data_IF_876696980073
#
_entry.id   IF_876696980073
#
_cell.length_a   1.000
_cell.length_b   1.000
_cell.length_c   1.000
_cell.angle_alpha   90.00
_cell.angle_beta   90.00
_cell.angle_gamma   90.00
#
_symmetry.space_group_name_H-M   'P 1'
#
loop_
_entity.id
_entity.type
_entity.pdbx_description
1 polymer ?
#
# COMPACT_ATOMS: atom_id res chain seq x y z
N UNK A 1 -9.78 11.43 7.38
CA UNK A 1 -8.28 10.68 6.96
C UNK A 1 -7.89 10.31 5.54
N UNK A 2 -7.00 10.06 5.21
CA UNK A 2 -6.61 9.61 3.68
C UNK A 2 -5.49 8.04 4.17
N UNK A 3 -6.20 6.98 3.62
CA UNK A 3 -5.39 5.52 3.42
C UNK A 3 -4.94 5.25 2.25
N UNK A 4 -3.54 4.66 2.33
CA UNK A 4 -2.78 4.34 1.36
C UNK A 4 -2.83 2.59 1.21
N UNK A 5 -3.57 1.69 0.35
CA UNK A 5 -3.66 0.27 0.65
C UNK A 5 -2.28 -0.27 -0.08
N UNK A 6 -1.46 -1.04 1.29
CA UNK A 6 -0.48 -1.76 0.03
C UNK A 6 -1.03 -3.35 -0.27
N UNK A 7 -0.04 -3.74 -1.25
CA UNK A 7 0.30 -5.25 -2.13
C UNK A 7 -1.21 -5.90 -1.31
N UNK A 8 -0.48 -6.69 -0.19
CA UNK A 8 -1.25 -7.34 0.69
C UNK A 8 -2.38 -7.40 0.34
N UNK A 9 -3.07 -5.88 1.30
CA UNK A 9 -4.09 -5.20 0.93
C UNK A 9 -5.15 -5.52 0.40
N UNK A 10 -4.46 -4.70 -0.77
CA UNK A 10 -5.66 -4.83 -2.39
C UNK A 10 -5.70 -6.16 -2.86
N UNK A 11 -4.35 -7.29 -2.32
CA UNK A 11 -4.35 -8.43 -2.74
C UNK A 11 -5.69 -9.20 -1.98
N UNK A 12 -5.78 -8.86 -1.09
CA UNK A 12 -7.11 -9.47 -0.27
C UNK A 12 -8.22 -8.68 -0.28
N UNK A 13 -8.24 -7.85 -0.92
CA UNK A 13 -9.86 -7.19 -1.23
C UNK A 13 -10.15 -7.50 -2.20
N UNK A 14 -9.37 -7.93 -3.43
CA UNK A 14 -9.17 -8.54 -4.80
C UNK A 14 -9.97 -10.44 -4.69
N UNK A 15 -10.10 -10.69 -3.68
CA UNK A 15 -10.08 -11.79 -3.09
C UNK A 15 -11.49 -11.97 -2.21
N UNK A 16 -11.95 -10.93 -1.96
CA UNK A 16 -13.36 -10.42 -1.35
C UNK A 16 -13.25 -10.94 0.61
N UNK A 17 -11.74 -10.98 1.05
CA UNK A 17 -11.40 -10.85 2.21
C UNK A 17 -12.56 -10.31 3.51
N UNK A 18 -13.03 -11.01 4.07
CA UNK A 18 -14.57 -10.21 5.20
C UNK A 18 -14.01 -9.04 5.62
N UNK A 19 -12.63 -9.40 6.35
CA UNK A 19 -12.61 -7.83 6.79
C UNK A 19 -11.53 -7.14 6.42
N UNK A 20 -11.24 -7.09 4.82
CA UNK A 20 -10.56 -6.20 4.92
C UNK A 20 -11.69 -5.44 4.01
N UNK A 21 -12.77 -6.36 3.40
CA UNK A 21 -14.00 -5.47 2.65
C UNK A 21 -14.87 -4.83 3.38
N UNK A 22 -14.74 -5.33 4.66
CA UNK A 22 -16.00 -5.08 5.88
C UNK A 22 -15.07 -3.19 5.90
N UNK A 23 -13.77 -3.63 6.68
CA UNK A 23 -13.18 -1.94 6.47
C UNK A 23 -13.26 -1.00 5.43
N UNK A 24 -12.99 -1.47 4.36
CA UNK A 24 -13.24 -0.85 3.31
C UNK A 24 -14.50 -0.15 2.91
N UNK A 25 -15.63 -0.83 3.58
CA UNK A 25 -16.82 -0.65 3.93
C UNK A 25 -17.28 0.63 4.83
N UNK A 26 -16.62 0.26 6.01
CA UNK A 26 -16.73 1.17 7.11
C UNK A 26 -16.02 2.65 7.06
N UNK A 27 -14.64 2.84 6.44
CA UNK A 27 -13.90 4.16 5.85
C UNK A 27 -14.78 4.61 4.78
N UNK A 28 -14.91 4.08 3.90
CA UNK A 28 -16.48 4.54 2.36
C UNK A 28 -17.50 5.32 3.24
N UNK A 29 -18.10 4.55 4.46
CA UNK A 29 -19.65 5.37 4.98
C UNK A 29 -19.03 6.42 5.85
N UNK A 30 -17.60 6.46 6.21
CA UNK A 30 -17.31 7.57 7.10
C UNK A 30 -16.79 8.75 6.35
N UNK A 31 -16.95 8.26 4.85
CA UNK A 31 -15.78 9.63 3.73
C UNK A 31 -14.57 9.85 4.14
N UNK A 32 -13.97 8.58 4.28
CA UNK A 32 -12.79 8.71 4.61
C UNK A 32 -12.13 8.06 2.76
N UNK A 33 -10.82 8.51 2.93
CA UNK A 33 -10.14 8.56 1.19
C UNK A 33 -9.46 7.33 1.59
N UNK A 34 -9.52 6.72 -0.24
CA UNK A 34 -9.01 5.58 0.27
C UNK A 34 -8.00 5.47 -1.06
N UNK A 35 -6.76 5.10 -1.20
CA UNK A 35 -5.61 5.14 -2.20
C UNK A 35 -4.51 3.92 -2.59
N UNK A 36 -4.26 3.33 -3.43
CA UNK A 36 -3.13 3.03 -3.58
C UNK A 36 -1.90 3.66 -4.57
N UNK A 37 -0.91 2.94 -3.86
CA UNK A 37 0.35 3.69 -4.30
C UNK A 37 0.66 2.86 -5.77
N UNK A 38 1.61 3.48 -7.37
CA UNK A 38 1.27 3.11 -8.44
C UNK A 38 2.86 1.87 -8.36
N UNK A 39 3.33 2.28 -7.06
CA UNK A 39 3.77 0.77 -7.08
C UNK A 39 3.51 -0.30 -6.43
N UNK A 40 2.27 -0.68 -5.65
CA UNK A 40 1.50 -1.37 -5.73
C UNK A 40 0.47 -2.14 -6.64
N UNK A 41 0.04 -0.85 -7.69
CA UNK A 41 -0.39 -0.86 -8.75
C UNK A 41 0.45 -1.96 -9.94
N UNK A 42 2.29 -1.95 -9.73
CA UNK A 42 2.52 -2.50 -10.90
C UNK A 42 2.98 -4.34 -10.29
N UNK A 43 3.14 -3.95 -8.96
CA UNK A 43 3.32 -5.40 -8.04
C UNK A 43 2.15 -6.02 -8.11
N UNK A 44 0.66 -5.86 -8.00
CA UNK A 44 -0.07 -6.86 -8.43
C UNK A 44 -0.30 -6.81 -9.92
N UNK A 45 -0.14 -5.87 -10.69
CA UNK A 45 -0.37 -6.47 -12.17
C UNK A 45 0.94 -7.37 -12.77
N UNK A 46 2.34 -7.07 -12.17
CA UNK A 46 3.52 -8.28 -12.81
C UNK A 46 3.12 -9.66 -12.29
N UNK A 47 2.45 -9.76 -10.91
CA UNK A 47 2.00 -11.03 -10.44
C UNK A 47 0.80 -11.81 -11.06
N UNK A 48 0.03 -10.59 -11.31
CA UNK A 48 -1.53 -11.12 -12.57
C UNK A 48 -0.93 -11.39 -13.81
N UNK A 49 0.02 -11.20 -14.32
CA UNK A 49 0.65 -11.16 -15.74
C UNK A 49 1.09 -12.75 -15.80
N UNK A 50 2.06 -13.13 -14.46
CA UNK A 50 3.29 -13.93 -14.00
C UNK A 50 1.95 -15.36 -14.37
N UNK A 51 0.97 -15.14 -13.87
CA UNK A 51 0.13 -16.42 -13.55
C UNK A 51 -1.05 -16.57 -14.57
N UNK A 52 -1.50 -15.39 -16.04
CA UNK A 52 -2.13 -15.19 -16.76
C UNK A 52 -3.54 -15.42 -16.32
N UNK A 53 -3.76 -14.62 -14.59
CA UNK A 53 -4.90 -14.54 -14.48
C UNK A 53 -5.64 -13.31 -15.14
N UNK A 54 -6.26 -13.97 -16.03
CA UNK A 54 -7.15 -12.82 -16.63
C UNK A 54 -8.59 -12.08 -16.00
N UNK A 55 -9.28 -12.92 -15.26
CA UNK A 55 -10.56 -12.85 -14.70
C UNK A 55 -9.97 -11.69 -13.13
N UNK A 56 -9.02 -11.99 -12.91
CA UNK A 56 -8.34 -11.14 -11.71
C UNK A 56 -8.17 -9.85 -12.06
N UNK A 57 -7.10 -10.01 -13.17
CA UNK A 57 -6.84 -8.83 -14.25
C UNK A 57 -7.74 -7.43 -14.24
N UNK A 58 -8.98 -8.22 -14.93
CA UNK A 58 -10.52 -7.42 -15.25
C UNK A 58 -10.77 -6.63 -13.77
N UNK A 59 -10.69 -7.90 -12.30
CA UNK A 59 -11.10 -6.87 -11.27
C UNK A 59 -10.32 -6.24 -10.63
N UNK A 60 -8.86 -6.45 -11.24
CA UNK A 60 -7.90 -5.30 -10.26
C UNK A 60 -7.99 -3.81 -11.26
N UNK A 61 -8.52 -4.05 -12.65
CA UNK A 61 -8.87 -2.79 -13.55
C UNK A 61 -10.15 -2.27 -12.92
N UNK A 62 -10.85 -2.82 -12.36
CA UNK A 62 -12.26 -2.34 -12.04
C UNK A 62 -11.84 -1.48 -10.57
N UNK A 63 -11.29 -2.68 -9.68
CA UNK A 63 -10.53 -2.01 -7.96
C UNK A 63 -10.10 -0.71 -8.58
N UNK A 64 -9.29 -0.52 -9.41
CA UNK A 64 -8.15 0.84 -9.94
C UNK A 64 -9.41 2.27 -10.30
N UNK A 65 -10.61 1.80 -10.63
CA UNK A 65 -11.24 2.68 -11.06
C UNK A 65 -12.29 3.71 -9.87
N UNK A 66 -12.42 2.97 -8.55
CA UNK A 66 -12.58 3.17 -7.02
C UNK A 66 -11.52 4.07 -6.49
N UNK A 67 -10.86 3.86 -6.98
CA UNK A 67 -9.17 4.20 -5.81
C UNK A 67 -8.27 4.88 -7.03
N UNK A 68 -8.42 5.99 -6.17
CA UNK A 68 -6.99 6.98 -6.61
C UNK A 68 -5.75 6.16 -6.46
N UNK A 69 -4.78 6.45 -7.72
CA UNK A 69 -3.49 5.96 -7.68
C UNK A 69 -2.73 7.08 -7.48
N UNK A 70 -2.05 6.68 -6.41
CA UNK A 70 -1.04 8.14 -6.00
C UNK A 70 0.40 7.77 -6.89
N UNK A 71 1.31 8.33 -7.67
CA UNK A 71 2.41 8.22 -8.45
C UNK A 71 3.47 8.95 -7.30
N UNK A 72 4.04 8.38 -7.91
CA UNK A 72 5.73 8.69 -7.30
C UNK A 72 6.41 9.88 -8.16
N UNK A 73 5.59 10.77 -8.42
CA UNK A 73 5.56 12.34 -8.93
C UNK A 73 6.58 13.26 -8.39
N UNK A 74 6.29 13.06 -7.04
CA UNK A 74 7.31 14.34 -5.93
C UNK A 74 8.61 14.01 -5.50
N UNK A 75 9.85 14.31 -5.80
CA UNK A 75 10.63 14.29 -5.55
C UNK A 75 10.70 13.66 -4.13
N UNK A 76 10.22 14.85 -3.44
CA UNK A 76 10.19 14.54 -1.20
C UNK A 76 9.79 12.76 -1.13
N UNK A 77 9.20 12.43 -2.05
CA UNK A 77 8.89 10.79 -1.73
C UNK A 77 10.24 9.75 -2.32
N UNK A 78 11.02 10.49 -3.08
CA UNK A 78 12.22 9.60 -3.36
C UNK A 78 13.22 10.21 -1.99
N UNK A 79 13.50 11.63 -2.06
CA UNK A 79 14.11 11.58 -1.21
C UNK A 79 13.33 10.85 0.42
N UNK A 80 12.67 11.22 0.99
CA UNK A 80 12.19 10.44 1.87
C UNK A 80 12.97 8.43 1.95
N UNK A 81 12.64 8.38 0.59
CA UNK A 81 12.49 6.66 0.31
C UNK A 81 13.96 6.44 0.71
N UNK A 82 14.74 7.25 0.46
CA UNK A 82 16.07 7.13 0.24
C UNK A 82 16.76 7.24 2.05
N UNK A 83 16.33 8.19 2.53
CA UNK A 83 16.62 8.18 3.60
C UNK A 83 16.23 6.87 4.75
N UNK A 84 14.73 6.45 4.73
CA UNK A 84 14.72 5.89 4.89
C UNK A 84 15.47 4.54 4.54
N UNK A 85 15.87 4.01 3.58
CA UNK A 85 16.62 2.77 3.55
C UNK A 85 17.97 3.22 3.44
N UNK A 86 18.36 4.49 4.04
CA UNK A 86 19.82 3.98 4.76
C UNK A 86 19.83 3.93 5.65
N UNK A 87 18.89 4.63 6.73
CA UNK A 87 18.46 4.53 8.24
C UNK A 87 18.70 2.86 8.38
N UNK A 88 17.46 2.29 7.94
CA UNK A 88 17.38 0.54 7.71
C UNK A 88 18.56 -0.09 7.79
N UNK A 89 19.78 0.15 6.73
CA UNK A 89 20.86 0.07 6.20
C UNK A 89 21.58 -0.11 7.43
N UNK A 90 21.51 1.24 7.84
CA UNK A 90 22.60 1.37 8.71
C UNK A 90 22.00 0.26 10.51
N UNK A 91 21.26 0.71 10.17
CA UNK A 91 20.55 -0.67 11.63
C UNK A 91 20.87 -1.85 11.60
N UNK A 92 20.84 -2.37 10.22
CA UNK A 92 21.04 -3.46 9.85
C UNK A 92 19.62 -4.26 9.78
N UNK A 93 18.44 -3.80 9.51
CA UNK A 93 17.27 -3.85 9.35
C UNK A 93 16.14 -3.27 8.20
N UNK A 94 17.44 -3.88 6.71
CA UNK A 94 16.75 -3.70 5.48
C UNK A 94 15.11 -4.61 5.49
N UNK A 95 14.34 -3.94 4.36
CA UNK A 95 13.21 -4.32 4.19
C UNK A 95 13.14 -4.06 2.33
N UNK A 96 12.57 -4.38 1.55
CA UNK A 96 12.46 -4.52 0.28
C UNK A 96 12.32 -2.65 -0.18
N UNK A 97 12.65 -2.70 -1.39
CA UNK A 97 12.51 -1.15 -1.53
C UNK A 97 11.47 -0.59 -2.33
N UNK A 98 10.03 -1.72 -3.16
CA UNK A 98 8.88 -1.52 -3.20
C UNK A 98 8.01 -0.88 -1.78
N UNK A 99 8.56 -1.70 -0.34
CA UNK A 99 8.00 -1.45 0.66
C UNK A 99 7.99 0.08 1.16
N UNK A 100 9.28 0.59 0.96
CA UNK A 100 9.97 1.55 1.29
C UNK A 100 9.43 2.77 0.43
N UNK A 101 9.32 2.66 -0.90
CA UNK A 101 8.45 3.46 -1.57
C UNK A 101 7.43 3.80 -1.59
N UNK A 102 6.48 3.13 -1.10
CA UNK A 102 5.23 2.84 -0.37
C UNK A 102 5.02 3.47 0.89
N UNK A 103 5.62 3.51 1.98
CA UNK A 103 6.19 3.36 3.28
C UNK A 103 6.09 5.10 3.03
N UNK A 104 7.51 5.74 2.36
CA UNK A 104 7.69 7.08 2.20
C UNK A 104 6.24 7.84 1.18
N UNK A 105 5.92 7.29 0.15
CA UNK A 105 4.60 8.45 -0.38
C UNK A 105 3.60 8.15 0.94
N UNK A 106 3.36 7.55 1.49
CA UNK A 106 2.29 7.47 2.68
C UNK A 106 2.69 8.59 4.04
N UNK A 107 4.08 8.59 4.32
CA UNK A 107 4.40 9.87 5.08
C UNK A 107 4.50 11.13 4.30
N UNK A 108 4.99 11.20 3.01
CA UNK A 108 4.77 12.53 2.73
C UNK A 108 3.66 13.03 2.17
N UNK A 109 2.74 12.32 1.77
CA UNK A 109 1.17 12.41 1.75
C UNK A 109 0.36 12.75 2.74
N UNK A 110 1.06 12.62 3.79
CA UNK A 110 0.33 12.11 5.47
C UNK A 110 -0.90 11.57 5.03
N UNK A 111 -0.34 9.61 4.67
CA UNK A 111 -1.64 8.83 4.57
C UNK A 111 -1.51 8.08 6.00
N UNK A 112 -2.69 7.47 6.23
CA UNK A 112 -2.27 5.63 7.19
C UNK A 112 -1.66 4.74 6.24
N UNK A 113 -0.93 4.52 5.98
CA UNK A 113 -0.39 2.81 5.19
C UNK A 113 -1.36 2.24 5.67
N UNK A 114 -1.75 0.65 4.88
CA UNK A 114 -3.05 -0.01 5.67
C UNK A 114 -1.77 -1.31 5.08
N UNK A 115 -1.56 -2.42 6.18
CA UNK A 115 -0.35 -3.37 5.99
C UNK A 115 -0.52 -4.35 6.77
N UNK A 116 -0.36 -5.31 6.22
CA UNK A 116 0.29 -6.56 6.96
C UNK A 116 1.50 -6.93 6.85
N UNK A 117 2.12 -6.40 6.71
CA UNK A 117 3.89 -6.71 6.78
C UNK A 117 4.57 -6.27 7.99
N UNK A 118 4.53 -6.61 9.06
CA UNK A 118 5.54 -6.29 10.39
C UNK A 118 6.86 -5.74 10.05
N UNK A 119 7.22 -5.40 8.81
CA UNK A 119 8.52 -5.09 8.62
C UNK A 119 8.58 -3.77 8.70
N UNK A 120 7.66 -3.04 8.01
CA UNK A 120 6.99 -1.73 8.31
C UNK A 120 7.33 -0.97 9.40
N UNK A 121 6.92 -1.49 10.48
CA UNK A 121 7.00 -1.32 12.03
C UNK A 121 8.74 -0.86 12.24
N UNK A 122 9.99 -1.24 11.17
CA UNK A 122 10.68 -0.60 11.66
C UNK A 122 11.15 1.03 11.26
N UNK A 123 10.51 1.47 10.14
CA UNK A 123 9.79 2.71 9.95
C UNK A 123 9.29 3.46 11.32
N UNK A 124 9.77 4.39 12.03
CA UNK A 124 9.52 5.31 13.25
C UNK A 124 8.11 6.19 12.57
N UNK A 125 8.65 7.13 11.67
CA UNK A 125 7.62 7.98 11.12
C UNK A 125 6.33 7.54 10.33
N UNK A 126 6.32 6.14 10.23
CA UNK A 126 4.76 5.94 9.62
C UNK A 126 3.68 5.61 10.42
N UNK A 127 2.70 6.04 9.85
CA UNK A 127 1.52 5.61 10.71
C UNK A 127 0.93 4.37 9.68
N UNK A 128 0.75 3.37 10.56
CA UNK A 128 0.49 1.96 9.99
C UNK A 128 -0.52 1.26 10.80
N UNK A 129 -1.45 0.64 9.75
CA UNK A 129 -2.66 0.10 10.58
C UNK A 129 -2.47 -1.78 9.63
N UNK A 130 -3.00 -2.12 10.73
CA UNK A 130 -3.24 -3.62 10.04
C UNK A 130 -4.52 -4.26 10.74
N UNK A 131 -5.49 -4.51 9.20
CA UNK A 131 -6.86 -4.70 9.45
C UNK A 131 -6.83 -6.35 10.00
N UNK A 132 -5.93 -7.22 9.76
CA UNK A 132 -6.17 -8.55 9.78
C UNK A 132 -6.03 -9.17 11.48
N UNK A 133 -5.40 -7.72 12.32
CA UNK A 133 -5.08 -7.97 13.65
C UNK A 133 -6.29 -7.68 14.82
N UNK A 134 -6.43 -7.72 15.82
CA UNK A 134 -7.04 -7.03 16.78
C UNK A 134 -6.41 -6.08 17.03
#
# INVERSE_FOLDING_TARGET
MAYLLDTNIVSLALRNNFRVTAEIAQLKSQRQILSTSCVTYFEVKRGLFAVKAIKQLERFDNFCKDYQIIFLDDLAILEKASEIHANLRLRGLPIQTEDILIAATAIIKGFILVSNDSDLLRIEELSLENWLQE
#
